data_IF_199016235324
#
_entry.id   IF_199016235324
#
_cell.length_a   1.000
_cell.length_b   1.000
_cell.length_c   1.000
_cell.angle_alpha   90.00
_cell.angle_beta   90.00
_cell.angle_gamma   90.00
#
_symmetry.space_group_name_H-M   'P 1'
#
loop_
_entity.id
_entity.type
_entity.pdbx_description
1 polymer ?
#
# COMPACT_ATOMS: atom_id res chain seq x y z
N UNK A 1 14.83 47.66 -22.89
CA UNK A 1 14.24 46.71 -21.36
C UNK A 1 13.54 46.00 -22.42
N UNK A 2 13.12 44.61 -22.08
CA UNK A 2 13.08 43.50 -23.31
C UNK A 2 11.90 42.54 -23.09
N UNK A 3 11.55 42.26 -24.64
CA UNK A 3 10.22 41.71 -24.71
C UNK A 3 10.65 40.13 -23.43
N UNK A 4 11.80 39.65 -23.15
CA UNK A 4 12.10 38.65 -22.36
C UNK A 4 11.43 39.07 -20.72
N UNK A 5 11.89 40.11 -20.56
CA UNK A 5 11.44 40.42 -18.95
C UNK A 5 10.07 40.64 -18.75
N UNK A 6 9.14 41.14 -19.97
CA UNK A 6 7.66 40.93 -20.38
C UNK A 6 6.73 39.19 -20.59
N UNK A 7 7.96 38.68 -21.03
CA UNK A 7 7.33 36.97 -21.11
C UNK A 7 7.80 36.70 -19.89
N UNK A 8 8.81 37.01 -18.79
CA UNK A 8 9.39 36.33 -17.68
C UNK A 8 8.04 36.22 -16.81
N UNK A 9 7.72 38.10 -17.06
CA UNK A 9 6.58 38.34 -15.64
C UNK A 9 5.48 37.61 -16.03
N UNK A 10 4.78 37.62 -17.39
CA UNK A 10 3.75 36.80 -17.68
C UNK A 10 3.46 35.73 -17.19
N UNK A 11 4.48 35.06 -17.70
CA UNK A 11 5.09 33.41 -16.73
C UNK A 11 5.24 33.42 -15.06
N UNK A 12 5.18 34.35 -14.47
CA UNK A 12 5.60 34.29 -13.29
C UNK A 12 4.17 34.81 -12.47
N UNK A 13 2.98 35.48 -13.52
CA UNK A 13 1.90 36.21 -13.38
C UNK A 13 0.95 34.71 -12.42
N UNK A 14 1.16 33.74 -12.28
CA UNK A 14 0.02 32.76 -12.24
C UNK A 14 0.46 32.42 -10.42
N UNK A 15 1.36 32.75 -9.34
CA UNK A 15 2.15 32.97 -8.71
C UNK A 15 1.30 33.70 -7.33
N UNK A 16 0.46 34.98 -8.50
CA UNK A 16 0.20 35.80 -7.44
C UNK A 16 -1.27 35.96 -6.73
N UNK A 17 -1.50 34.91 -7.52
CA UNK A 17 -3.48 34.45 -7.73
C UNK A 17 -3.42 33.21 -6.29
N UNK A 18 -2.52 32.76 -5.78
CA UNK A 18 -2.41 31.87 -4.63
C UNK A 18 -3.20 30.42 -5.23
N UNK A 19 -3.50 30.07 -4.28
CA UNK A 19 -4.38 28.60 -4.40
C UNK A 19 -5.87 29.03 -3.23
N UNK A 20 -6.59 27.96 -4.03
CA UNK A 20 -8.44 28.15 -3.45
C UNK A 20 -8.33 26.36 -2.74
N UNK A 21 -9.37 26.31 -1.63
CA UNK A 21 -9.69 25.57 -0.95
C UNK A 21 -10.41 24.57 -2.09
N UNK A 22 -10.11 23.22 -2.35
CA UNK A 22 -10.74 22.30 -3.40
C UNK A 22 -11.24 20.68 -3.08
N UNK A 23 -11.76 20.30 -3.65
CA UNK A 23 -11.87 18.89 -3.17
C UNK A 23 -12.00 18.02 -4.35
N UNK A 24 -11.22 16.64 -4.47
CA UNK A 24 -10.96 15.53 -5.55
C UNK A 24 -11.66 14.92 -5.13
N UNK A 25 -12.62 14.65 -5.98
CA UNK A 25 -13.33 13.29 -5.98
C UNK A 25 -13.11 12.23 -6.59
N UNK A 26 -13.01 11.15 -6.79
CA UNK A 26 -13.04 10.25 -7.74
C UNK A 26 -13.27 8.57 -7.17
N UNK A 27 -13.95 7.66 -8.02
CA UNK A 27 -14.52 6.39 -7.54
C UNK A 27 -13.54 5.28 -7.87
N UNK A 28 -13.26 4.99 -6.85
CA UNK A 28 -11.98 3.69 -6.70
C UNK A 28 -10.82 4.12 -7.37
N UNK A 29 -10.68 5.19 -7.67
CA UNK A 29 -9.49 5.92 -7.85
C UNK A 29 -9.43 6.09 -9.31
N UNK A 30 -10.59 6.00 -10.50
CA UNK A 30 -10.55 5.72 -11.62
C UNK A 30 -11.31 7.32 -11.66
N UNK A 31 -11.45 7.77 -13.12
CA UNK A 31 -12.05 8.75 -13.71
C UNK A 31 -13.43 8.66 -13.76
N UNK A 32 -13.94 9.48 -12.77
CA UNK A 32 -15.61 9.86 -13.11
C UNK A 32 -16.37 9.90 -14.05
N UNK A 33 -17.82 9.18 -14.28
CA UNK A 33 -18.74 8.99 -15.21
C UNK A 33 -19.57 10.45 -15.10
N UNK A 34 -20.26 10.75 -16.05
CA UNK A 34 -20.89 11.84 -16.45
C UNK A 34 -22.27 11.90 -14.82
N UNK A 35 -22.66 10.48 -14.86
CA UNK A 35 -23.54 9.81 -13.88
C UNK A 35 -23.68 10.34 -12.51
N UNK A 36 -22.29 9.76 -12.41
CA UNK A 36 -21.55 9.82 -11.09
C UNK A 36 -21.07 11.15 -10.86
N UNK A 37 -20.38 11.94 -11.44
CA UNK A 37 -20.78 13.53 -11.52
C UNK A 37 -21.55 14.27 -10.99
N UNK A 38 -22.72 13.91 -11.75
CA UNK A 38 -24.25 14.83 -11.77
C UNK A 38 -24.39 14.52 -10.19
N UNK A 39 -23.92 13.30 -9.44
CA UNK A 39 -24.54 12.77 -8.05
C UNK A 39 -23.72 13.65 -6.87
N UNK A 40 -22.38 13.50 -7.61
CA UNK A 40 -21.86 14.79 -6.43
C UNK A 40 -22.36 15.90 -6.62
N UNK A 41 -22.51 16.98 -7.67
CA UNK A 41 -22.65 18.07 -7.44
C UNK A 41 -24.54 17.86 -6.76
N UNK A 42 -24.81 16.90 -7.51
CA UNK A 42 -26.54 17.10 -6.29
C UNK A 42 -26.23 16.67 -5.13
N UNK A 43 -25.29 16.13 -4.23
CA UNK A 43 -25.17 15.74 -3.22
C UNK A 43 -24.87 17.51 -2.55
N UNK A 44 -23.84 17.95 -2.97
CA UNK A 44 -23.33 19.36 -2.49
C UNK A 44 -24.40 20.35 -2.93
N UNK A 45 -24.94 20.22 -3.49
CA UNK A 45 -26.64 20.90 -3.74
C UNK A 45 -27.39 20.95 -2.79
N UNK A 46 -27.54 19.53 -2.25
CA UNK A 46 -28.22 19.60 -1.51
C UNK A 46 -27.88 19.71 -0.13
N UNK A 47 -26.50 19.99 0.36
CA UNK A 47 -25.95 20.56 1.25
C UNK A 47 -26.01 21.97 1.53
N UNK A 48 -26.05 23.16 0.73
CA UNK A 48 -26.36 24.14 0.72
C UNK A 48 -25.02 25.11 0.11
N UNK A 49 -23.73 23.59 -0.78
CA UNK A 49 -22.37 24.23 -0.92
C UNK A 49 -22.72 24.38 -2.31
N UNK A 50 -22.41 25.70 -2.89
CA UNK A 50 -22.27 26.19 -4.14
C UNK A 50 -20.99 26.32 -4.66
N UNK A 51 -20.21 25.37 -5.52
CA UNK A 51 -18.94 25.68 -5.99
C UNK A 51 -18.47 26.33 -6.77
N UNK A 52 -17.22 27.13 -6.23
CA UNK A 52 -16.83 28.47 -7.81
C UNK A 52 -16.90 27.57 -8.75
N UNK A 53 -16.23 27.11 -8.89
CA UNK A 53 -15.79 25.69 -9.98
C UNK A 53 -16.06 24.64 -10.02
N UNK A 54 -16.55 23.74 -10.77
CA UNK A 54 -16.37 22.30 -10.80
C UNK A 54 -15.52 22.04 -12.11
N UNK A 55 -14.69 21.30 -12.60
CA UNK A 55 -14.39 20.50 -13.90
C UNK A 55 -13.53 19.19 -13.78
N UNK A 56 -13.31 18.43 -14.58
CA UNK A 56 -12.44 17.05 -14.43
C UNK A 56 -10.99 17.96 -14.52
N UNK A 57 -10.31 17.11 -13.67
CA UNK A 57 -9.01 17.12 -14.29
C UNK A 57 -8.35 16.63 -15.14
N UNK A 58 -6.72 16.70 -15.37
CA UNK A 58 -6.07 15.87 -16.57
C UNK A 58 -6.18 13.98 -16.11
N UNK A 59 -6.35 14.14 -14.67
CA UNK A 59 -6.34 12.45 -14.53
C UNK A 59 -8.44 11.87 -14.53
N UNK A 60 -9.01 13.14 -15.08
CA UNK A 60 -10.31 12.58 -15.39
C UNK A 60 -11.34 12.54 -13.76
N UNK A 61 -10.32 13.44 -12.79
CA UNK A 61 -11.44 13.01 -11.52
C UNK A 61 -12.08 14.49 -11.26
N UNK A 62 -13.31 14.56 -10.33
CA UNK A 62 -13.83 16.02 -10.37
C UNK A 62 -13.10 16.82 -9.04
N UNK A 63 -12.31 17.85 -10.26
CA UNK A 63 -12.26 18.53 -8.77
C UNK A 63 -13.21 19.66 -8.48
N UNK A 64 -13.72 20.32 -7.58
CA UNK A 64 -14.24 20.91 -6.94
C UNK A 64 -13.71 22.19 -6.28
N UNK A 65 -14.22 23.38 -6.73
CA UNK A 65 -13.24 24.65 -5.96
C UNK A 65 -14.76 25.23 -5.43
N UNK A 66 -14.02 25.53 -4.02
CA UNK A 66 -15.28 26.36 -2.75
C UNK A 66 -14.45 27.55 -2.61
N UNK A 67 -15.40 28.40 -1.78
CA UNK A 67 -15.16 29.46 -1.24
C UNK A 67 -13.98 29.80 -0.11
N UNK A 68 -13.91 28.64 0.63
CA UNK A 68 -13.30 28.86 2.07
C UNK A 68 -13.17 27.07 2.70
N UNK A 69 -11.97 27.14 3.59
CA UNK A 69 -11.88 25.94 4.42
C UNK A 69 -12.92 25.47 5.00
N UNK A 70 -13.78 26.43 5.63
CA UNK A 70 -14.97 25.61 6.05
C UNK A 70 -15.93 24.95 5.56
N UNK A 71 -16.56 25.78 4.33
CA UNK A 71 -16.97 25.40 3.18
C UNK A 71 -16.23 23.84 2.79
N UNK A 72 -15.46 23.35 2.58
CA UNK A 72 -14.66 22.79 2.13
C UNK A 72 -14.74 21.33 3.25
N UNK A 73 -14.29 21.32 4.46
CA UNK A 73 -14.65 20.64 5.38
C UNK A 73 -16.05 20.15 4.98
N UNK A 74 -17.03 21.31 5.43
CA UNK A 74 -18.55 20.73 5.34
C UNK A 74 -19.07 19.58 3.88
N UNK A 75 -18.45 20.14 2.65
CA UNK A 75 -18.62 19.57 1.37
C UNK A 75 -17.91 17.98 1.67
N UNK A 76 -16.72 17.88 2.13
CA UNK A 76 -16.19 16.55 2.17
C UNK A 76 -16.98 15.64 3.34
N UNK A 77 -17.49 16.18 4.14
CA UNK A 77 -18.59 15.58 5.29
C UNK A 77 -19.70 15.21 4.77
N UNK A 78 -20.12 15.73 3.69
CA UNK A 78 -21.75 15.75 2.90
C UNK A 78 -21.68 14.44 1.63
N UNK A 79 -20.58 14.49 0.80
CA UNK A 79 -19.55 13.85 0.14
C UNK A 79 -19.58 11.93 0.97
N UNK A 80 -18.70 12.84 1.90
CA UNK A 80 -18.01 11.00 2.37
C UNK A 80 -19.94 10.22 2.78
N UNK A 81 -20.46 10.80 3.44
CA UNK A 81 -21.79 10.68 4.37
C UNK A 81 -22.81 10.00 3.01
N UNK A 82 -22.94 10.69 1.89
CA UNK A 82 -23.87 10.37 0.89
C UNK A 82 -23.47 9.37 -0.26
N UNK A 83 -22.25 9.16 -0.47
CA UNK A 83 -21.71 8.49 -1.48
C UNK A 83 -20.67 7.25 -0.83
N UNK A 84 -20.35 7.07 0.25
CA UNK A 84 -20.09 5.68 1.21
C UNK A 84 -18.72 5.57 0.62
N UNK A 85 -18.35 4.28 1.06
CA UNK A 85 -16.69 3.71 0.42
C UNK A 85 -16.55 3.63 -0.63
N UNK A 86 -17.23 3.84 -2.02
CA UNK A 86 -16.76 3.87 -3.48
C UNK A 86 -16.59 4.69 -4.00
N UNK A 87 -16.54 6.08 -3.17
CA UNK A 87 -15.68 7.44 -3.80
C UNK A 87 -14.74 7.90 -2.76
N UNK A 88 -13.66 8.08 -3.07
CA UNK A 88 -12.65 8.90 -2.33
C UNK A 88 -12.70 10.43 -2.61
N UNK A 89 -12.90 10.95 -1.39
CA UNK A 89 -13.19 12.45 -1.56
C UNK A 89 -11.69 12.92 -0.79
N UNK A 90 -11.16 13.35 -1.45
CA UNK A 90 -9.66 14.13 -1.13
C UNK A 90 -9.74 15.71 -0.70
N UNK A 91 -9.33 16.59 0.52
CA UNK A 91 -8.78 17.80 0.34
C UNK A 91 -7.81 18.11 -0.50
N UNK A 92 -7.96 19.30 -1.11
CA UNK A 92 -6.66 20.07 -2.01
C UNK A 92 -6.67 20.98 -2.13
N UNK A 93 -5.63 21.75 -2.94
CA UNK A 93 -5.85 23.00 -3.54
C UNK A 93 -5.64 23.21 -4.69
N UNK A 94 -6.39 24.30 -5.17
CA UNK A 94 -6.68 24.33 -6.56
C UNK A 94 -6.15 26.11 -7.07
N UNK A 95 -5.36 25.87 -8.16
CA UNK A 95 -5.00 27.51 -8.00
C UNK A 95 -5.91 28.85 -8.64
N UNK A 96 -6.11 29.19 -8.23
CA UNK A 96 -7.41 30.51 -8.92
C UNK A 96 -6.37 31.07 -9.85
N UNK A 97 -5.53 30.88 -10.67
CA UNK A 97 -5.12 31.35 -11.79
C UNK A 97 -6.12 31.57 -12.81
N UNK A 98 -6.67 32.21 -13.72
CA UNK A 98 -7.60 32.85 -14.94
C UNK A 98 -7.21 31.60 -15.92
N UNK A 99 -8.04 31.01 -16.78
CA UNK A 99 -7.90 29.46 -17.69
C UNK A 99 -7.53 30.04 -18.73
N UNK A 100 -7.53 31.65 -19.31
CA UNK A 100 -6.58 32.26 -20.47
C UNK A 100 -4.80 32.38 -20.08
N UNK A 101 -4.47 32.06 -18.99
CA UNK A 101 -3.09 32.29 -18.40
C UNK A 101 -3.00 30.86 -18.48
N UNK A 102 -3.56 29.94 -18.25
CA UNK A 102 -3.10 28.34 -17.96
C UNK A 102 -3.36 27.43 -19.32
N UNK A 103 -4.62 27.77 -19.89
CA UNK A 103 -5.16 27.08 -21.22
C UNK A 103 -4.37 27.57 -22.94
N UNK A 104 -4.11 29.01 -22.34
CA UNK A 104 -3.92 30.31 -23.35
C UNK A 104 -2.07 29.91 -23.81
N UNK A 105 -1.45 30.29 -22.33
CA UNK A 105 -0.20 30.44 -22.29
C UNK A 105 0.79 29.13 -22.09
N UNK A 106 -0.23 28.25 -21.09
CA UNK A 106 0.30 27.06 -20.75
C UNK A 106 1.37 28.01 -19.33
N UNK A 107 0.58 28.80 -18.97
CA UNK A 107 1.81 29.35 -17.89
C UNK A 107 1.06 28.84 -15.73
N UNK A 108 1.36 28.07 -15.78
CA UNK A 108 1.25 27.44 -14.51
C UNK A 108 2.01 28.08 -13.13
N UNK A 109 1.17 28.14 -12.20
CA UNK A 109 1.79 27.99 -10.77
C UNK A 109 2.84 27.32 -10.50
N UNK A 110 4.45 28.14 -10.06
CA UNK A 110 5.36 27.48 -9.78
C UNK A 110 4.91 26.50 -8.65
N UNK A 111 5.42 25.09 -8.70
CA UNK A 111 5.37 23.81 -8.01
C UNK A 111 6.15 24.15 -6.41
N UNK A 112 5.38 24.92 -5.19
CA UNK A 112 5.62 24.99 -4.42
C UNK A 112 6.03 23.89 -3.20
N UNK A 113 7.20 22.98 -3.02
CA UNK A 113 7.73 22.23 -2.18
C UNK A 113 6.90 22.88 -0.77
N UNK A 114 7.41 21.19 0.09
CA UNK A 114 6.92 20.92 1.48
C UNK A 114 7.27 22.32 2.30
N UNK A 115 8.32 22.99 1.71
CA UNK A 115 9.07 24.22 2.33
C UNK A 115 8.60 25.68 2.77
N UNK A 116 7.56 25.68 1.63
CA UNK A 116 6.60 26.81 1.34
C UNK A 116 5.64 26.64 1.17
N UNK A 117 4.62 25.69 0.79
CA UNK A 117 3.21 25.57 0.85
C UNK A 117 3.17 24.77 2.46
N UNK A 118 3.65 24.33 2.93
CA UNK A 118 3.42 23.07 4.06
C UNK A 118 3.04 22.11 3.32
N UNK A 119 2.38 21.15 4.95
CA UNK A 119 2.39 19.83 4.11
C UNK A 119 2.73 18.42 5.45
N UNK A 120 2.46 17.53 4.76
CA UNK A 120 2.98 16.31 5.54
C UNK A 120 4.10 15.98 5.37
N UNK A 121 5.27 15.33 6.28
CA UNK A 121 6.37 14.63 5.77
C UNK A 121 5.95 13.23 6.63
N UNK A 122 6.40 12.22 6.00
CA UNK A 122 6.04 11.07 6.42
C UNK A 122 7.99 10.07 6.41
N UNK A 123 8.60 9.76 7.02
CA UNK A 123 9.60 8.69 6.95
C UNK A 123 9.22 7.10 7.64
N UNK A 124 8.92 6.48 6.86
CA UNK A 124 8.35 5.43 6.99
C UNK A 124 9.89 4.35 6.93
N UNK A 125 10.00 3.08 8.31
CA UNK A 125 10.55 1.79 7.71
C UNK A 125 10.30 0.60 7.60
N UNK A 126 10.68 -0.10 6.86
CA UNK A 126 10.41 -1.29 6.28
C UNK A 126 10.81 -2.24 7.33
N UNK A 127 10.30 -2.88 7.74
CA UNK A 127 10.19 -3.81 9.23
C UNK A 127 10.90 -5.39 8.40
N UNK A 128 12.59 -5.31 8.25
CA UNK A 128 12.77 -6.11 7.23
C UNK A 128 13.47 -7.81 8.20
N UNK A 129 13.20 -7.00 9.91
CA UNK A 129 12.66 -8.30 10.41
C UNK A 129 12.27 -9.57 10.92
N UNK A 130 10.52 -9.07 10.56
CA UNK A 130 9.30 -9.43 10.08
C UNK A 130 9.58 -9.86 8.60
N UNK A 131 9.99 -9.18 8.22
CA UNK A 131 9.90 -9.99 6.31
C UNK A 131 11.25 -11.42 6.38
N UNK A 132 12.14 -11.08 7.15
CA UNK A 132 13.00 -12.30 7.12
C UNK A 132 12.27 -13.76 8.03
N UNK A 133 11.79 -12.87 9.07
CA UNK A 133 11.08 -14.22 10.08
C UNK A 133 10.15 -14.57 8.99
N UNK A 134 9.09 -14.37 8.69
CA UNK A 134 7.62 -14.51 7.47
C UNK A 134 8.52 -15.52 6.66
N UNK A 135 9.89 -15.22 6.00
CA UNK A 135 10.62 -16.09 4.91
C UNK A 135 10.75 -17.88 5.53
N UNK A 136 11.52 -17.14 6.59
CA UNK A 136 11.94 -18.31 7.58
C UNK A 136 10.90 -19.14 7.97
N UNK A 137 9.66 -18.56 8.19
CA UNK A 137 8.01 -19.79 8.55
C UNK A 137 8.07 -20.18 7.15
N UNK A 138 7.85 -19.62 5.79
CA UNK A 138 8.06 -20.59 4.95
C UNK A 138 8.89 -21.87 4.41
N UNK A 139 10.41 -21.48 4.90
CA UNK A 139 11.35 -22.93 4.41
C UNK A 139 10.99 -23.55 5.80
N UNK A 140 10.75 -23.09 7.27
CA UNK A 140 10.68 -24.34 8.29
C UNK A 140 9.10 -24.99 7.75
N UNK A 141 8.30 -24.55 6.57
CA UNK A 141 7.42 -25.35 6.18
C UNK A 141 8.25 -26.72 4.67
N UNK A 142 8.25 -26.09 4.21
CA UNK A 142 8.85 -26.10 2.67
C UNK A 142 9.97 -27.43 2.93
N UNK A 143 10.88 -26.97 3.79
CA UNK A 143 12.22 -28.01 3.58
C UNK A 143 12.20 -29.19 4.82
N UNK A 144 11.08 -29.58 5.55
CA UNK A 144 10.76 -30.55 6.28
C UNK A 144 10.07 -31.29 4.75
N UNK A 145 9.04 -30.65 4.32
CA UNK A 145 8.38 -31.41 2.81
C UNK A 145 9.48 -31.53 2.18
N UNK A 146 10.38 -31.27 1.88
CA UNK A 146 11.06 -31.48 0.72
C UNK A 146 12.07 -32.77 1.15
N UNK A 147 12.85 -33.13 2.19
CA UNK A 147 13.34 -34.26 2.58
C UNK A 147 12.61 -35.39 2.95
N UNK A 148 11.72 -35.41 3.06
CA UNK A 148 10.39 -36.45 3.10
C UNK A 148 10.42 -36.94 1.74
N UNK A 149 10.41 -35.94 0.65
CA UNK A 149 10.09 -36.52 -0.89
C UNK A 149 11.63 -37.41 -1.61
N UNK A 150 12.67 -37.10 -0.66
CA UNK A 150 13.95 -37.49 -1.18
C UNK A 150 13.86 -38.84 -1.90
N UNK A 151 14.65 -39.75 -2.34
CA UNK A 151 14.85 -40.86 -2.55
C UNK A 151 16.45 -41.31 -2.57
N UNK A 152 16.70 -42.04 -0.93
CA UNK A 152 15.95 -42.67 0.04
C UNK A 152 15.21 -41.32 0.47
N UNK A 153 14.18 -41.28 1.37
CA UNK A 153 13.47 -40.36 2.20
C UNK A 153 14.21 -40.21 3.18
N UNK A 154 14.32 -38.47 3.63
CA UNK A 154 15.53 -38.26 5.02
C UNK A 154 14.71 -37.90 6.19
N UNK A 155 15.03 -38.80 7.03
CA UNK A 155 13.79 -38.52 8.06
C UNK A 155 14.85 -37.62 8.85
N UNK A 156 14.18 -36.58 9.66
CA UNK A 156 14.60 -35.60 11.11
C UNK A 156 13.72 -36.11 11.88
N UNK A 157 13.95 -35.47 13.21
CA UNK A 157 13.64 -35.88 14.77
C UNK A 157 12.67 -34.49 15.16
N UNK A 158 13.29 -33.50 14.65
CA UNK A 158 12.96 -32.34 15.36
C UNK A 158 13.09 -30.96 14.42
N UNK A 159 12.03 -30.39 14.39
CA UNK A 159 12.05 -28.88 13.83
C UNK A 159 11.85 -27.95 14.76
N UNK A 160 13.04 -26.76 14.71
CA UNK A 160 12.80 -25.51 15.37
C UNK A 160 12.77 -24.27 14.31
N UNK A 161 12.42 -23.10 14.70
CA UNK A 161 12.27 -22.10 14.25
C UNK A 161 12.47 -20.94 15.19
N UNK A 162 13.75 -20.49 15.33
CA UNK A 162 14.44 -19.26 16.09
C UNK A 162 15.41 -18.60 15.20
N UNK A 163 13.98 -17.50 15.41
CA UNK A 163 14.03 -15.79 14.57
C UNK A 163 13.72 -16.39 13.39
N UNK A 164 15.10 -16.00 12.41
CA UNK A 164 15.29 -16.24 11.09
C UNK A 164 15.97 -17.22 10.37
N UNK A 165 16.32 -18.20 11.62
CA UNK A 165 16.42 -19.36 11.34
C UNK A 165 16.22 -20.57 11.44
N UNK A 166 16.14 -21.70 10.68
CA UNK A 166 15.44 -23.21 10.78
C UNK A 166 16.45 -24.16 11.01
N UNK A 167 15.85 -24.81 12.46
CA UNK A 167 16.48 -26.15 13.07
C UNK A 167 16.39 -27.09 12.65
N UNK A 168 17.00 -27.83 12.14
CA UNK A 168 16.74 -29.19 12.01
C UNK A 168 17.13 -30.09 12.63
N UNK A 169 16.75 -31.50 13.70
CA UNK A 169 17.90 -32.24 14.25
C UNK A 169 17.68 -33.72 13.35
N UNK A 170 18.41 -34.96 13.34
CA UNK A 170 18.69 -35.54 13.20
C UNK A 170 19.11 -37.10 14.15
N UNK A 171 18.59 -38.40 13.45
CA UNK A 171 18.85 -39.01 14.28
C UNK A 171 20.41 -39.84 14.45
N UNK A 172 20.80 -39.91 13.22
CA UNK A 172 22.10 -40.26 12.44
C UNK A 172 22.77 -39.38 11.71
N UNK A 173 24.25 -39.57 11.89
CA UNK A 173 24.98 -38.91 11.11
C UNK A 173 24.82 -38.86 9.65
N UNK A 174 24.74 -40.22 9.28
CA UNK A 174 24.05 -40.72 7.93
C UNK A 174 22.96 -39.96 6.98
N UNK A 175 21.92 -39.38 8.36
CA UNK A 175 20.64 -38.47 7.12
C UNK A 175 20.88 -37.26 7.36
N UNK A 176 21.94 -36.69 8.32
CA UNK A 176 22.21 -35.30 8.83
C UNK A 176 23.12 -35.10 7.18
N UNK A 177 24.05 -36.01 6.85
CA UNK A 177 24.90 -36.04 5.94
C UNK A 177 24.04 -35.76 4.29
N UNK A 178 23.16 -36.56 4.61
CA UNK A 178 22.35 -36.68 3.26
C UNK A 178 21.94 -35.20 3.28
N UNK A 179 20.79 -34.98 4.25
CA UNK A 179 20.06 -33.57 4.45
C UNK A 179 21.18 -32.11 4.15
N UNK A 180 21.99 -32.24 3.92
CA UNK A 180 23.45 -31.02 4.08
C UNK A 180 23.33 -31.37 2.59
N UNK A 181 23.61 -32.41 2.26
CA UNK A 181 24.12 -32.21 0.39
C UNK A 181 22.51 -32.17 -0.17
N UNK A 182 21.50 -32.60 0.11
CA UNK A 182 20.43 -32.26 -0.77
C UNK A 182 20.17 -30.90 -0.69
N UNK A 183 19.79 -30.61 0.73
CA UNK A 183 19.43 -29.10 0.72
C UNK A 183 20.48 -27.93 0.19
N UNK A 184 21.71 -28.07 0.39
CA UNK A 184 22.82 -27.26 -0.52
C UNK A 184 22.78 -27.34 -2.17
N UNK A 185 22.34 -28.37 -2.75
CA UNK A 185 21.80 -28.53 -3.77
C UNK A 185 20.74 -27.99 -4.48
N UNK A 186 19.55 -27.69 -3.55
CA UNK A 186 18.37 -27.73 -3.91
C UNK A 186 17.91 -26.08 -3.62
N UNK A 187 19.09 -25.59 -2.39
CA UNK A 187 18.41 -24.28 -1.79
C UNK A 187 19.77 -23.44 -2.04
N UNK A 188 20.22 -23.12 -2.95
CA UNK A 188 21.51 -22.01 -3.00
C UNK A 188 21.61 -20.43 -2.15
N UNK A 189 20.05 -20.36 -1.82
CA UNK A 189 19.80 -19.02 -1.05
C UNK A 189 19.85 -19.35 0.22
N UNK A 190 20.13 -20.26 0.83
CA UNK A 190 20.09 -20.51 2.24
C UNK A 190 21.93 -21.22 2.53
N UNK A 191 22.08 -20.26 3.85
CA UNK A 191 23.33 -20.97 4.38
C UNK A 191 23.02 -22.00 4.79
N UNK A 192 23.58 -22.89 4.67
CA UNK A 192 23.16 -24.18 6.01
C UNK A 192 24.56 -24.85 6.27
N UNK A 193 24.11 -24.68 7.64
CA UNK A 193 25.61 -25.01 8.58
C UNK A 193 25.13 -26.04 9.39
N UNK A 194 26.22 -27.40 10.14
CA UNK A 194 26.21 -28.03 11.04
C UNK A 194 25.86 -27.25 12.79
N UNK A 195 24.76 -28.04 13.48
CA UNK A 195 24.91 -27.38 14.59
C UNK A 195 26.09 -28.19 15.32
N UNK A 196 26.54 -26.97 16.27
CA UNK A 196 27.46 -26.67 16.80
C UNK A 196 27.31 -27.36 18.56
N UNK A 197 26.23 -28.42 19.22
CA UNK A 197 25.66 -28.52 19.88
C UNK A 197 26.21 -29.88 20.64
N UNK A 198 26.62 -29.95 22.03
CA UNK A 198 27.04 -31.14 22.38
C UNK A 198 26.11 -32.45 22.29
N UNK A 199 26.62 -33.56 21.76
CA UNK A 199 25.22 -34.89 21.41
C UNK A 199 24.00 -34.62 20.72
N UNK A 200 24.12 -33.21 20.41
CA UNK A 200 22.99 -33.24 18.94
C UNK A 200 23.34 -32.89 17.53
N UNK A 201 22.74 -33.67 16.37
CA UNK A 201 23.07 -34.08 15.27
C UNK A 201 21.54 -33.41 14.86
N UNK A 202 22.44 -31.92 14.00
CA UNK A 202 21.19 -30.94 13.18
C UNK A 202 22.03 -30.35 12.39
N UNK A 203 21.23 -29.74 11.31
CA UNK A 203 21.49 -28.39 10.87
C UNK A 203 20.74 -27.11 10.75
N UNK A 204 21.41 -26.10 10.90
CA UNK A 204 20.68 -24.89 10.71
C UNK A 204 20.65 -24.50 9.51
N UNK A 205 19.58 -24.23 8.85
CA UNK A 205 19.42 -22.88 7.68
C UNK A 205 18.91 -21.82 7.99
N UNK A 206 19.46 -20.53 7.30
CA UNK A 206 19.44 -19.10 7.15
C UNK A 206 19.62 -18.60 5.95
N UNK A 207 18.84 -17.66 6.00
CA UNK A 207 18.68 -17.02 4.25
C UNK A 207 20.36 -16.59 3.95
N UNK A 208 21.14 -16.71 2.86
CA UNK A 208 22.23 -16.38 2.83
C UNK A 208 22.59 -14.24 2.93
N UNK A 209 23.57 -13.85 2.70
CA UNK A 209 23.75 -12.50 2.90
C UNK A 209 22.98 -11.78 1.97
N UNK A 210 23.80 -12.72 0.44
CA UNK A 210 23.04 -12.06 -0.50
C UNK A 210 21.31 -12.27 -1.04
N UNK A 211 20.69 -13.33 -0.60
CA UNK A 211 19.28 -13.09 -0.41
C UNK A 211 18.44 -12.48 -0.09
N UNK A 212 19.27 -12.00 1.37
CA UNK A 212 18.75 -11.11 2.72
C UNK A 212 18.58 -9.49 1.62
N UNK A 213 19.42 -9.29 1.12
CA UNK A 213 19.95 -8.35 0.55
C UNK A 213 18.98 -8.18 -0.87
N UNK A 214 18.82 -9.02 -1.86
CA UNK A 214 17.88 -8.94 -2.64
C UNK A 214 16.47 -8.84 -2.46
N UNK A 215 16.24 -9.83 -0.84
CA UNK A 215 14.60 -9.77 -0.10
C UNK A 215 14.34 -8.29 0.04
N UNK A 216 15.40 -7.68 1.15
CA UNK A 216 15.32 -6.73 1.10
C UNK A 216 14.88 -5.33 0.26
N UNK A 217 15.38 -5.39 -1.16
CA UNK A 217 15.50 -4.79 -2.05
C UNK A 217 14.06 -4.75 -2.57
N UNK A 218 14.01 -5.93 -2.75
CA UNK A 218 12.65 -6.39 -3.43
C UNK A 218 11.32 -5.73 -2.45
N UNK A 219 11.63 -6.02 -1.52
CA UNK A 219 10.65 -5.46 -0.39
C UNK A 219 10.08 -4.10 -0.06
N UNK A 220 11.17 -3.30 -0.44
CA UNK A 220 11.31 -1.64 -0.36
C UNK A 220 11.01 -1.15 -1.66
N UNK A 221 11.36 -1.89 -2.38
CA UNK A 221 10.42 -1.50 -4.25
C UNK A 221 9.36 -1.74 -4.27
N UNK A 222 8.83 -2.80 -3.65
CA UNK A 222 7.51 -3.33 -3.53
C UNK A 222 6.25 -2.13 -2.83
N UNK A 223 7.24 -1.65 -1.60
CA UNK A 223 6.98 -1.32 -0.45
C UNK A 223 6.72 0.32 -1.36
N UNK A 224 7.31 0.93 -2.08
CA UNK A 224 7.53 2.08 -2.44
C UNK A 224 6.34 2.55 -3.71
N UNK A 225 6.54 0.83 -4.44
CA UNK A 225 5.38 0.86 -5.84
C UNK A 225 3.78 1.12 -5.23
N UNK A 226 3.08 0.64 -3.75
CA UNK A 226 2.60 0.40 -3.57
C UNK A 226 2.04 1.93 -2.65
N UNK A 227 3.15 2.62 -1.89
CA UNK A 227 2.79 3.85 -1.33
C UNK A 227 2.50 5.22 -2.22
N UNK A 228 3.22 4.64 -3.64
CA UNK A 228 2.93 5.58 -4.67
C UNK A 228 1.66 5.64 -5.30
N UNK A 229 1.03 4.38 -5.31
CA UNK A 229 -0.14 4.24 -5.86
C UNK A 229 -1.39 4.49 -4.83
N UNK A 230 -0.97 4.49 -3.79
CA UNK A 230 -1.87 4.97 -2.29
C UNK A 230 -1.89 6.77 -2.57
N UNK A 231 -0.48 7.32 -2.80
CA UNK A 231 -0.56 8.65 -2.72
C UNK A 231 -1.40 9.20 -3.81
N UNK A 232 -1.57 8.52 -4.65
CA UNK A 232 -1.58 8.96 -5.91
C UNK A 232 -3.31 8.75 -6.32
N UNK A 233 -3.74 8.40 -5.18
CA UNK A 233 -5.33 7.68 -5.12
C UNK A 233 -6.05 9.29 -3.58
N UNK A 234 -4.98 9.85 -2.92
CA UNK A 234 -5.01 11.03 -2.30
C UNK A 234 -5.38 12.47 -3.27
N UNK A 235 -5.03 12.32 -4.24
CA UNK A 235 -5.15 13.39 -5.23
C UNK A 235 -4.27 14.47 -4.93
N UNK A 236 -3.12 14.29 -4.16
CA UNK A 236 -2.51 15.46 -3.67
C UNK A 236 -1.68 15.87 -4.83
N UNK A 237 -1.47 16.75 -5.54
CA UNK A 237 -0.57 17.54 -6.59
C UNK A 237 0.95 17.47 -5.93
N UNK A 238 1.94 17.07 -7.11
CA UNK A 238 3.07 16.49 -6.96
C UNK A 238 3.69 15.68 -5.74
N UNK A 239 3.16 14.68 -4.96
CA UNK A 239 3.88 14.04 -4.02
C UNK A 239 5.01 13.49 -4.54
N UNK A 240 5.58 13.22 -3.39
CA UNK A 240 6.87 12.80 -3.58
C UNK A 240 7.23 11.36 -2.98
N UNK A 241 7.70 10.60 -3.40
CA UNK A 241 7.68 9.19 -2.53
C UNK A 241 9.12 8.74 -3.38
N UNK A 242 9.83 8.53 -2.45
CA UNK A 242 11.11 8.01 -2.42
C UNK A 242 12.11 6.78 -1.42
N UNK A 243 12.68 6.65 -2.05
CA UNK A 243 13.66 6.12 -1.21
C UNK A 243 15.23 6.52 -0.19
N UNK A 244 14.93 6.31 0.76
CA UNK A 244 16.01 7.22 1.72
C UNK A 244 16.51 5.92 2.35
N UNK A 245 17.83 5.97 2.05
CA UNK A 245 19.33 4.95 2.31
C UNK A 245 18.46 3.35 2.36
N UNK A 246 18.75 2.20 3.21
CA UNK A 246 18.55 0.81 2.48
C UNK A 246 17.30 0.45 2.59
N UNK A 247 16.60 1.02 3.82
CA UNK A 247 15.06 -0.03 4.11
C UNK A 247 13.77 1.42 4.81
N UNK A 248 14.40 2.84 4.30
CA UNK A 248 13.34 3.82 4.56
C UNK A 248 12.83 4.78 3.31
N UNK A 249 11.67 5.01 3.63
CA UNK A 249 10.62 5.39 2.37
C UNK A 249 10.38 6.98 2.85
N UNK A 250 10.90 7.92 2.05
CA UNK A 250 10.20 9.17 2.69
C UNK A 250 8.94 9.76 1.64
N UNK A 251 7.96 9.79 2.56
CA UNK A 251 6.72 10.38 1.74
C UNK A 251 6.29 12.20 1.67
N UNK A 252 6.43 12.60 0.99
CA UNK A 252 6.03 14.02 1.36
C UNK A 252 4.56 13.95 0.50
N UNK A 253 3.83 15.09 1.52
CA UNK A 253 2.39 15.41 0.71
C UNK A 253 2.07 16.74 0.62
N UNK A 254 2.82 17.57 -0.50
CA UNK A 254 2.47 18.98 -0.29
C UNK A 254 1.19 19.51 -0.24
N UNK A 255 0.43 20.36 0.42
CA UNK A 255 -0.71 21.05 0.80
C UNK A 255 -1.55 20.09 1.96
N UNK A 256 -1.40 18.71 2.08
CA UNK A 256 -2.31 18.00 3.18
C UNK A 256 -2.24 18.26 4.61
N UNK A 257 -3.07 19.20 5.07
CA UNK A 257 -3.32 19.83 6.38
C UNK A 257 -3.78 18.87 7.34
N UNK A 258 -4.27 17.27 6.61
CA UNK A 258 -4.91 16.25 7.94
C UNK A 258 -3.18 15.30 8.36
N UNK A 259 -2.75 15.46 9.02
CA UNK A 259 -1.89 13.85 9.06
C UNK A 259 -2.22 12.63 9.23
N UNK A 260 -3.39 12.62 9.91
CA UNK A 260 -4.31 11.91 10.53
C UNK A 260 -4.91 10.95 9.30
N UNK A 261 -5.66 11.79 8.59
CA UNK A 261 -6.07 11.38 7.05
C UNK A 261 -5.32 10.78 6.40
N UNK A 262 -4.01 10.97 6.03
CA UNK A 262 -3.03 10.67 5.15
C UNK A 262 -2.46 9.42 5.93
N UNK A 263 -1.82 9.36 6.95
CA UNK A 263 -1.69 8.12 7.93
C UNK A 263 -3.10 7.27 7.69
N UNK A 264 -3.74 7.45 8.29
CA UNK A 264 -4.63 6.38 7.61
C UNK A 264 -4.58 5.93 6.45
N UNK A 265 -4.77 6.74 5.17
CA UNK A 265 -5.01 5.64 4.01
C UNK A 265 -3.29 5.01 3.52
N UNK A 266 -2.42 5.56 4.23
CA UNK A 266 -1.00 5.56 3.80
C UNK A 266 -0.74 3.73 5.13
N UNK A 267 -1.25 3.88 5.70
CA UNK A 267 -1.32 2.38 6.51
C UNK A 267 -2.48 1.13 6.65
N UNK A 268 -3.69 1.28 5.75
CA UNK A 268 -4.48 0.74 5.03
C UNK A 268 -3.71 -0.38 4.20
N UNK A 269 -3.46 -1.51 5.09
CA UNK A 269 -2.88 -2.54 4.58
C UNK A 269 -4.27 -4.09 4.36
N UNK A 270 -4.28 -3.87 3.16
CA UNK A 270 -5.36 -5.37 2.92
C UNK A 270 -4.26 -6.52 2.38
N UNK A 271 -4.29 -7.54 3.04
CA UNK A 271 -4.01 -8.65 3.00
C UNK A 271 -4.75 -9.66 2.19
N UNK A 272 -4.51 -9.98 0.94
CA UNK A 272 -5.01 -10.84 -0.47
C UNK A 272 -4.69 -12.71 0.74
N UNK A 273 -5.90 -13.29 1.39
CA UNK A 273 -6.09 -14.61 1.52
C UNK A 273 -6.62 -15.38 0.75
N UNK A 274 -6.38 -16.42 0.27
CA UNK A 274 -7.06 -17.50 -0.34
C UNK A 274 -7.71 -18.56 0.48
N UNK A 275 -8.95 -18.50 1.10
CA UNK A 275 -9.03 -19.83 1.82
C UNK A 275 -10.51 -20.67 1.33
N UNK A 276 -10.30 -22.17 1.73
CA UNK A 276 -11.23 -23.20 1.10
C UNK A 276 -12.49 -22.39 2.23
N UNK A 277 -13.89 -22.22 1.64
CA UNK A 277 -14.73 -22.48 1.66
C UNK A 277 -15.53 -24.02 2.26
N UNK A 278 -15.90 -23.81 4.12
CA UNK A 278 -16.32 -25.20 4.44
C UNK A 278 -17.82 -25.62 3.69
N UNK A 279 -17.97 -26.04 2.92
CA UNK A 279 -19.52 -25.86 2.18
C UNK A 279 -20.56 -26.60 2.89
N UNK A 280 -19.91 -27.59 3.77
CA UNK A 280 -20.70 -28.43 4.74
C UNK A 280 -21.19 -28.38 6.30
N UNK A 281 -21.10 -26.59 6.67
CA UNK A 281 -21.25 -26.11 7.61
C UNK A 281 -22.21 -24.63 7.27
N UNK A 282 -23.44 -24.32 8.21
CA UNK A 282 -24.26 -23.12 7.99
C UNK A 282 -23.67 -22.10 8.68
N UNK A 283 -22.83 -20.90 8.30
CA UNK A 283 -22.18 -19.94 8.74
C UNK A 283 -22.82 -19.31 9.54
N UNK A 284 -23.95 -18.88 8.98
CA UNK A 284 -25.27 -18.49 9.93
C UNK A 284 -25.22 -18.80 11.30
N UNK A 285 -25.65 -20.08 11.62
CA UNK A 285 -25.68 -20.94 12.33
C UNK A 285 -24.58 -20.61 13.56
N UNK A 286 -23.62 -20.78 12.73
CA UNK A 286 -22.23 -20.82 13.50
C UNK A 286 -21.97 -19.24 14.71
N UNK A 287 -21.86 -18.17 13.32
CA UNK A 287 -22.14 -16.94 13.65
C UNK A 287 -23.54 -17.05 15.04
N UNK A 288 -24.20 -17.13 14.75
CA UNK A 288 -25.50 -17.08 16.04
C UNK A 288 -24.99 -18.01 17.20
N UNK A 289 -24.80 -18.97 16.82
CA UNK A 289 -24.59 -19.75 18.35
C UNK A 289 -23.16 -20.11 18.96
N UNK A 290 -22.43 -19.17 18.50
CA UNK A 290 -21.24 -19.02 19.02
C UNK A 290 -20.29 -20.46 18.48
N UNK A 291 -20.82 -21.54 18.59
CA UNK A 291 -19.93 -23.07 18.53
C UNK A 291 -19.43 -22.37 16.88
N UNK A 292 -18.51 -22.47 16.43
CA UNK A 292 -17.40 -22.59 15.15
C UNK A 292 -16.68 -24.10 14.97
N UNK A 293 -17.20 -24.86 13.99
CA UNK A 293 -16.14 -26.06 13.90
C UNK A 293 -15.02 -26.06 13.92
N UNK A 294 -14.01 -27.00 14.71
CA UNK A 294 -12.62 -27.23 14.39
C UNK A 294 -12.13 -26.85 12.91
N UNK A 295 -11.16 -25.85 13.06
CA UNK A 295 -10.36 -25.69 11.65
C UNK A 295 -10.89 -24.30 10.98
N UNK A 296 -11.70 -24.01 11.07
CA UNK A 296 -12.91 -23.32 10.18
C UNK A 296 -13.02 -21.59 11.04
N UNK A 297 -13.80 -20.57 10.74
CA UNK A 297 -13.42 -19.80 10.70
C UNK A 297 -14.62 -18.59 10.35
N UNK A 298 -15.14 -18.31 11.06
CA UNK A 298 -16.73 -17.15 10.46
C UNK A 298 -15.96 -15.85 10.16
N UNK A 299 -15.94 -15.83 8.45
CA UNK A 299 -15.99 -14.19 8.01
C UNK A 299 -17.12 -13.17 7.28
N UNK A 300 -17.22 -12.11 7.71
CA UNK A 300 -18.04 -11.28 6.52
C UNK A 300 -17.39 -11.24 5.38
N UNK A 301 -18.29 -11.43 3.97
CA UNK A 301 -17.96 -11.11 3.25
C UNK A 301 -18.39 -9.75 2.59
N UNK A 302 -17.72 -8.87 2.09
CA UNK A 302 -18.11 -7.58 1.41
C UNK A 302 -17.93 -7.90 0.17
N UNK A 303 -17.27 -9.17 -0.55
CA UNK A 303 -18.41 -9.35 -1.84
C UNK A 303 -18.13 -10.59 -2.31
N UNK A 304 -19.08 -11.25 -3.24
CA UNK A 304 -19.24 -12.73 -3.47
C UNK A 304 -18.95 -12.94 -4.89
N UNK A 305 -17.76 -13.54 -5.22
CA UNK A 305 -17.44 -13.70 -6.37
C UNK A 305 -18.30 -15.00 -6.78
N UNK A 306 -18.93 -14.86 -7.92
CA UNK A 306 -19.63 -16.64 -7.84
C UNK A 306 -18.52 -17.45 -8.11
N UNK A 307 -18.65 -18.68 -7.92
CA UNK A 307 -17.59 -19.88 -8.39
C UNK A 307 -18.00 -20.34 -10.12
N UNK A 308 -17.17 -19.84 -10.71
CA UNK A 308 -17.15 -20.18 -11.80
C UNK A 308 -16.96 -21.87 -11.78
N UNK A 309 -17.73 -22.53 -12.33
CA UNK A 309 -18.01 -23.95 -12.80
C UNK A 309 -16.82 -24.42 -13.87
N UNK A 310 -15.99 -24.42 -13.52
CA UNK A 310 -14.75 -25.30 -14.78
C UNK A 310 -15.37 -26.54 -14.91
#
# INVERSE_FOLDING_TARGET
>A
MCIRDSLGALFALPNIYGDAPSLVVSADGEALSDSQRERVLGVLDEADISPLRSGLNEEGRLEVIVADESEQLLASDALKRALGHDYIVALSLAPQSPAWLREGLGAEPMALGLDLRGGVHFLMEVDIEHVLQKSAEQYARDLPGFLRRQEPPVRYTARRLEGSTVELEFRDAESLQRAEKRLRQEYDELDIERMEAPGKLGLTARMSETETERLVEFSVKQNLTTLRNRVNQLGVAEPVVQRQGRDRILVQLPGVKDPTQAKSILDATATLEYRAVAEDEDAVLAARSGVIPNGTEPVSYTHLTLPTKA
#
